data_IF_681540839801
#
_entry.id   IF_681540839801
#
_cell.length_a   1.000
_cell.length_b   1.000
_cell.length_c   1.000
_cell.angle_alpha   90.00
_cell.angle_beta   90.00
_cell.angle_gamma   90.00
#
_symmetry.space_group_name_H-M   'P 1'
#
loop_
_entity.id
_entity.type
_entity.pdbx_description
1 polymer ?
#
# COMPACT_ATOMS: atom_id res chain seq x y z
N UNK A 1 -3.73 -0.94 -9.44
CA UNK A 1 -2.16 -0.51 -9.77
C UNK A 1 -2.51 0.58 -10.08
N UNK A 2 -1.93 1.77 -9.80
CA UNK A 2 -2.00 3.24 -10.46
C UNK A 2 -0.01 3.67 -10.82
N UNK A 3 -0.16 3.79 -12.14
CA UNK A 3 1.47 4.09 -12.41
C UNK A 3 1.19 5.88 -12.57
N UNK A 4 1.60 6.60 -11.95
CA UNK A 4 1.48 8.52 -12.17
C UNK A 4 2.88 8.84 -11.79
N UNK A 5 2.66 9.85 -13.13
CA UNK A 5 4.04 10.91 -13.00
C UNK A 5 3.66 12.13 -12.75
N UNK A 6 4.06 12.59 -11.46
CA UNK A 6 3.95 14.21 -11.56
C UNK A 6 4.73 15.08 -11.57
N UNK A 7 4.80 15.92 -12.21
CA UNK A 7 5.77 17.40 -11.98
C UNK A 7 5.41 18.51 -11.76
N UNK A 8 5.69 19.47 -10.67
CA UNK A 8 5.34 20.86 -9.89
C UNK A 8 6.70 21.62 -10.11
N UNK A 9 6.69 22.68 -10.10
CA UNK A 9 7.68 23.75 -9.83
C UNK A 9 8.05 23.14 -8.52
N UNK A 10 7.49 23.40 -7.32
CA UNK A 10 7.39 23.08 -5.76
C UNK A 10 8.13 22.16 -5.32
N UNK A 11 7.29 20.99 -6.12
CA UNK A 11 7.97 19.63 -5.67
C UNK A 11 8.68 18.72 -6.19
N UNK A 12 9.25 19.09 -7.84
CA UNK A 12 9.80 18.47 -8.53
C UNK A 12 9.16 17.41 -9.32
N UNK A 13 9.82 16.17 -10.08
CA UNK A 13 9.26 15.28 -10.67
C UNK A 13 9.58 13.96 -9.80
N UNK A 14 8.01 13.05 -9.88
CA UNK A 14 7.92 12.00 -8.96
C UNK A 14 7.11 11.39 -10.06
N UNK A 15 7.99 9.69 -9.83
CA UNK A 15 7.05 8.57 -10.62
C UNK A 15 6.67 7.42 -9.24
N UNK A 16 5.73 6.75 -9.85
CA UNK A 16 4.95 6.25 -8.34
C UNK A 16 4.02 4.88 -9.43
N UNK A 17 4.28 3.74 -8.66
CA UNK A 17 3.80 2.86 -8.87
C UNK A 17 3.40 2.05 -8.04
N UNK A 18 1.74 2.33 -7.48
CA UNK A 18 1.42 1.99 -5.85
C UNK A 18 0.25 0.91 -6.06
N UNK A 19 0.50 -0.58 -5.65
CA UNK A 19 -0.16 -1.43 -5.61
C UNK A 19 -1.61 -1.41 -4.92
N UNK A 20 -1.99 -0.44 -3.97
CA UNK A 20 -2.30 -0.15 -2.70
C UNK A 20 -4.05 1.06 -2.72
N UNK A 21 -5.08 0.61 -2.96
CA UNK A 21 -6.23 1.34 -2.92
C UNK A 21 -6.44 1.77 -1.83
N UNK A 22 -6.51 3.38 -1.44
CA UNK A 22 -6.60 3.84 0.16
C UNK A 22 -8.34 3.98 -0.10
N UNK A 23 -8.82 4.28 -1.17
CA UNK A 23 -10.41 4.26 -1.47
C UNK A 23 -10.73 4.34 -2.68
N UNK A 24 -11.86 3.43 -3.24
CA UNK A 24 -12.52 3.30 -4.19
C UNK A 24 -13.90 3.62 -4.22
N UNK A 25 -14.48 4.14 -4.75
CA UNK A 25 -16.12 4.12 -4.90
C UNK A 25 -16.45 5.03 -6.17
N UNK A 26 -18.17 5.03 -6.16
CA UNK A 26 -18.90 5.64 -7.03
C UNK A 26 -19.95 6.18 -6.84
N UNK A 27 -19.98 6.64 -5.39
CA UNK A 27 -20.95 7.41 -4.50
C UNK A 27 -21.79 6.31 -3.68
N UNK A 28 -21.95 5.27 -3.86
CA UNK A 28 -22.85 4.75 -3.27
C UNK A 28 -22.31 3.22 -3.18
N UNK A 29 -21.49 2.40 -3.41
CA UNK A 29 -20.32 1.58 -3.01
C UNK A 29 -19.18 1.78 -2.79
N UNK A 30 -18.41 1.32 -1.95
CA UNK A 30 -17.11 1.83 -1.32
C UNK A 30 -16.08 0.78 -1.04
N UNK A 31 -14.54 0.81 -1.30
CA UNK A 31 -14.18 0.18 -1.25
C UNK A 31 -12.48 0.54 -0.81
N UNK A 32 -11.79 -0.36 -0.08
CA UNK A 32 -10.63 -0.34 0.45
C UNK A 32 -9.56 -1.62 0.74
N UNK A 33 -8.71 -1.67 1.36
CA UNK A 33 -7.87 -3.00 1.46
C UNK A 33 -7.09 -2.76 2.40
N UNK A 34 -6.57 -3.59 3.03
CA UNK A 34 -5.67 -4.06 3.97
C UNK A 34 -4.36 -4.56 2.99
N UNK A 35 -3.53 -4.39 2.76
CA UNK A 35 -2.55 -4.76 2.25
C UNK A 35 -1.08 -5.02 2.85
N UNK A 36 -0.40 -6.09 3.25
CA UNK A 36 0.86 -5.82 3.77
C UNK A 36 1.07 -7.53 4.07
N UNK A 37 2.18 -7.70 4.90
CA UNK A 37 3.23 -8.74 4.45
C UNK A 37 3.77 -9.02 3.09
N UNK A 38 4.96 -8.85 3.37
CA UNK A 38 5.54 -8.90 2.18
C UNK A 38 6.58 -10.30 1.81
N UNK A 39 6.25 -11.15 0.46
CA UNK A 39 7.29 -12.22 0.16
C UNK A 39 7.92 -11.82 -1.43
N UNK A 40 9.05 -12.45 -1.74
CA UNK A 40 9.92 -12.54 -3.06
C UNK A 40 9.43 -13.90 -3.45
N UNK A 41 9.02 -13.98 -4.32
CA UNK A 41 8.68 -15.53 -5.05
C UNK A 41 9.91 -15.99 -6.36
N UNK A 42 10.32 -16.81 -6.18
CA UNK A 42 11.50 -17.47 -7.45
C UNK A 42 10.58 -17.34 -8.58
N UNK A 43 10.88 -17.07 -10.36
CA UNK A 43 10.35 -17.36 -11.31
C UNK A 43 9.60 -18.10 -11.54
N UNK A 44 9.77 -19.25 -10.94
CA UNK A 44 9.13 -20.52 -11.14
C UNK A 44 7.23 -20.09 -10.50
N UNK A 45 7.85 -19.87 -8.80
CA UNK A 45 6.89 -19.69 -8.25
C UNK A 45 5.61 -18.39 -8.88
N UNK A 46 6.94 -17.47 -9.61
CA UNK A 46 5.91 -16.74 -10.15
C UNK A 46 5.13 -16.87 -11.11
N UNK A 47 5.53 -18.01 -12.67
CA UNK A 47 5.03 -18.55 -13.67
C UNK A 47 3.74 -19.24 -12.43
N UNK A 48 4.12 -20.09 -11.56
CA UNK A 48 3.05 -21.73 -11.33
C UNK A 48 1.91 -20.41 -10.35
N UNK A 49 2.06 -19.10 -10.08
CA UNK A 49 0.81 -18.43 -8.93
C UNK A 49 0.00 -17.63 -10.54
N UNK A 50 0.45 -17.72 -11.16
CA UNK A 50 0.07 -16.57 -12.48
C UNK A 50 -0.91 -18.10 -13.58
N UNK A 51 -0.56 -19.12 -13.28
CA UNK A 51 -1.57 -19.92 -13.76
C UNK A 51 -2.81 -19.89 -14.08
N UNK A 52 -3.55 -20.16 -15.10
CA UNK A 52 -5.26 -19.36 -15.51
C UNK A 52 -6.50 -20.42 -14.81
N UNK A 53 -7.46 -19.61 -14.60
CA UNK A 53 -8.41 -19.90 -13.10
C UNK A 53 -8.89 -21.08 -13.71
N UNK A 54 -8.46 -22.57 -12.38
CA UNK A 54 -8.90 -24.00 -12.84
C UNK A 54 -7.88 -24.17 -12.14
N UNK A 55 -6.61 -23.76 -11.92
CA UNK A 55 -5.59 -24.93 -11.37
C UNK A 55 -5.30 -24.34 -9.94
N UNK A 56 -5.30 -25.28 -9.08
CA UNK A 56 -4.45 -24.75 -7.38
C UNK A 56 -3.63 -24.13 -7.44
N UNK A 57 -3.10 -23.08 -8.35
CA UNK A 57 -1.42 -22.86 -8.09
C UNK A 57 -0.85 -23.14 -6.74
N UNK A 58 -0.05 -23.49 -6.61
CA UNK A 58 0.61 -23.52 -4.82
C UNK A 58 0.82 -22.46 -4.04
N UNK A 59 -0.13 -21.83 -3.11
CA UNK A 59 -0.55 -20.93 -2.71
C UNK A 59 1.41 -20.74 -1.62
N UNK A 60 1.48 -19.59 -1.76
CA UNK A 60 2.73 -19.31 -0.97
C UNK A 60 2.84 -19.31 0.40
N UNK A 61 3.54 -20.21 0.96
CA UNK A 61 3.90 -20.01 2.38
C UNK A 61 4.09 -18.56 3.68
N UNK A 62 3.31 -18.45 3.75
CA UNK A 62 3.51 -17.09 4.74
C UNK A 62 3.50 -17.55 6.20
N UNK A 63 4.74 -16.88 6.42
CA UNK A 63 4.90 -16.67 8.24
C UNK A 63 3.79 -15.84 9.05
N UNK A 64 4.04 -16.59 9.72
CA UNK A 64 3.28 -16.23 11.22
C UNK A 64 3.68 -15.04 11.46
N UNK A 65 4.63 -13.94 11.46
CA UNK A 65 4.97 -12.31 11.18
C UNK A 65 4.18 -11.92 10.03
N UNK A 66 4.13 -11.95 8.87
CA UNK A 66 3.23 -11.40 7.76
C UNK A 66 2.02 -11.90 7.87
N UNK A 67 1.60 -12.88 8.28
CA UNK A 67 0.34 -13.04 8.63
C UNK A 67 -0.24 -12.26 9.93
N UNK A 68 0.39 -12.46 11.19
CA UNK A 68 0.06 -11.00 12.08
C UNK A 68 0.02 -9.52 11.75
N UNK A 69 1.20 -9.64 10.92
CA UNK A 69 1.40 -7.96 10.15
C UNK A 69 -0.17 -7.44 9.38
N UNK A 70 -0.62 -8.16 8.62
CA UNK A 70 -1.92 -8.22 7.83
C UNK A 70 -3.11 -8.46 8.68
N UNK A 71 -3.00 -8.93 9.73
CA UNK A 71 -4.22 -9.44 10.54
C UNK A 71 -4.68 -7.68 10.87
N UNK A 72 -2.87 -7.33 12.15
CA UNK A 72 -3.05 -6.14 12.31
C UNK A 72 -3.43 -4.65 11.33
N UNK A 73 -3.78 -4.68 10.16
CA UNK A 73 -4.07 -3.72 9.73
C UNK A 73 -5.50 -3.89 9.36
N UNK A 74 -5.65 -5.45 8.71
CA UNK A 74 -6.92 -5.42 8.34
C UNK A 74 -8.27 -5.10 9.65
N UNK A 75 -7.64 -5.29 10.89
CA UNK A 75 -8.13 -4.99 12.44
C UNK A 75 -8.39 -3.67 12.52
N UNK A 76 -7.77 -2.94 12.51
CA UNK A 76 -7.37 -1.87 12.26
C UNK A 76 -8.77 -0.89 11.01
N UNK A 77 -8.53 -1.57 9.78
CA UNK A 77 -9.36 -0.78 9.07
C UNK A 77 -11.00 -1.34 9.62
N UNK A 78 -11.19 -2.13 9.56
CA UNK A 78 -12.97 -3.17 10.28
C UNK A 78 -13.40 -1.96 11.08
N UNK A 79 -12.44 -1.81 12.19
CA UNK A 79 -12.66 -0.99 13.55
C UNK A 79 -13.32 0.87 12.62
N UNK A 80 -12.55 1.30 11.95
CA UNK A 80 -12.75 2.30 11.43
C UNK A 80 -13.74 2.66 10.52
N UNK A 81 -13.85 1.92 9.49
CA UNK A 81 -15.01 1.34 8.71
C UNK A 81 -16.18 1.48 9.77
N UNK A 82 -16.18 0.58 10.37
CA UNK A 82 -17.59 0.65 11.59
C UNK A 82 -17.58 1.71 12.40
N UNK A 83 -17.27 2.66 12.72
CA UNK A 83 -17.18 3.78 12.83
C UNK A 83 -18.34 4.95 11.87
N UNK A 84 -17.91 4.80 10.61
CA UNK A 84 -18.02 5.92 9.38
C UNK A 84 -19.10 5.13 8.40
N UNK A 85 -18.94 3.70 8.26
CA UNK A 85 -20.04 3.16 7.14
C UNK A 85 -21.32 2.27 8.16
N UNK A 86 -21.73 1.87 6.50
CA UNK A 86 -22.79 0.46 6.83
C UNK A 86 -22.76 -0.63 6.07
N UNK A 87 -23.15 -1.32 6.48
CA UNK A 87 -23.44 -2.68 5.82
C UNK A 87 -21.92 -3.00 4.84
N UNK A 88 -20.74 -3.33 5.64
CA UNK A 88 -19.24 -3.79 6.09
C UNK A 88 -19.31 -5.09 5.81
N UNK A 89 -18.69 -5.70 4.52
CA UNK A 89 -18.38 -6.91 3.84
C UNK A 89 -16.83 -7.00 3.80
N UNK A 90 -16.15 -7.82 4.24
CA UNK A 90 -15.17 -8.16 4.57
C UNK A 90 -14.68 -9.79 3.67
N UNK A 91 -13.92 -9.62 2.83
CA UNK A 91 -13.35 -10.47 2.21
C UNK A 91 -12.15 -11.26 2.61
N UNK A 92 -12.33 -13.02 2.98
CA UNK A 92 -11.20 -13.53 3.08
C UNK A 92 -9.69 -13.30 2.94
N UNK A 93 -8.82 -12.76 3.73
CA UNK A 93 -7.59 -12.58 3.35
C UNK A 93 -6.61 -13.58 2.41
N UNK A 94 -6.45 -13.21 1.13
CA UNK A 94 -5.78 -13.89 -0.29
C UNK A 94 -4.55 -13.33 -0.43
N UNK A 95 -3.63 -14.47 -1.65
CA UNK A 95 -2.29 -13.65 -1.71
C UNK A 95 -2.38 -12.66 -2.99
N UNK A 96 -2.05 -11.64 -3.61
CA UNK A 96 -1.49 -10.76 -4.67
C UNK A 96 -0.79 -10.69 -4.95
N UNK A 97 -0.14 -10.38 -6.36
CA UNK A 97 0.93 -9.99 -6.34
C UNK A 97 0.98 -8.84 -6.90
N UNK A 98 2.30 -8.13 -6.83
CA UNK A 98 2.44 -6.35 -6.81
C UNK A 98 4.23 -7.01 -7.86
N UNK A 99 4.15 -6.71 -9.53
CA UNK A 99 5.54 -6.88 -10.08
C UNK A 99 6.03 -8.41 -9.46
N UNK A 100 7.08 -8.55 -9.03
CA UNK A 100 8.13 -9.44 -8.61
C UNK A 100 7.86 -10.24 -7.02
N UNK A 101 6.74 -8.90 -6.76
CA UNK A 101 6.82 -9.44 -5.45
C UNK A 101 5.30 -10.13 -4.74
N UNK A 102 4.76 -10.76 -4.32
CA UNK A 102 3.76 -10.72 -3.82
C UNK A 102 3.36 -10.45 -2.26
N UNK A 103 2.05 -10.10 -1.63
CA UNK A 103 1.50 -9.82 -0.73
C UNK A 103 0.28 -10.27 -0.30
N UNK A 104 -0.28 -10.29 1.02
CA UNK A 104 -1.50 -10.69 1.95
C UNK A 104 -2.20 -9.33 1.34
N UNK A 105 -3.52 -9.73 1.09
CA UNK A 105 -5.08 -8.64 0.77
C UNK A 105 -6.19 -9.21 1.66
N UNK A 106 -6.89 -7.89 2.01
CA UNK A 106 -8.20 -8.65 2.55
C UNK A 106 -8.69 -6.82 2.18
N UNK A 107 -10.00 -7.45 1.03
CA UNK A 107 -10.95 -6.78 0.53
C UNK A 107 -12.09 -6.12 1.42
N UNK A 108 -12.55 -4.85 1.56
CA UNK A 108 -13.59 -4.31 2.00
C UNK A 108 -14.65 -3.40 1.13
N UNK A 109 -15.79 -4.16 1.42
CA UNK A 109 -17.09 -3.82 0.32
C UNK A 109 -18.28 -2.64 1.95
N UNK A 110 -18.38 -1.76 1.05
CA UNK A 110 -19.42 -0.72 2.12
C UNK A 110 -19.92 0.22 1.64
N UNK A 111 -21.25 0.46 2.73
CA UNK A 111 -22.31 2.13 2.40
C UNK A 111 -21.40 3.17 2.99
N UNK A 112 -21.77 4.39 2.52
CA UNK A 112 -21.75 5.61 3.56
C UNK A 112 -22.83 5.84 3.57
N UNK A 113 -23.18 6.72 4.71
CA UNK A 113 -24.92 7.10 5.19
C UNK A 113 -24.76 8.86 3.86
N UNK A 114 -23.63 9.15 3.85
CA UNK A 114 -23.58 10.22 3.51
C UNK A 114 -22.32 10.70 2.53
N UNK A 115 -21.83 10.71 1.37
CA UNK A 115 -21.09 11.11 0.94
C UNK A 115 -20.14 12.54 1.33
N UNK A 116 -20.75 13.40 2.30
CA UNK A 116 -20.47 14.57 3.08
C UNK A 116 -19.45 14.37 4.32
N UNK A 117 -19.55 13.69 4.64
CA UNK A 117 -18.54 12.52 5.17
C UNK A 117 -17.18 11.83 4.85
N UNK A 118 -17.18 12.24 3.62
CA UNK A 118 -15.49 11.36 2.90
C UNK A 118 -14.46 12.01 3.16
N UNK A 119 -14.47 13.17 3.65
CA UNK A 119 -13.03 13.78 4.24
C UNK A 119 -12.58 13.07 5.83
N UNK A 120 -13.95 12.84 6.30
CA UNK A 120 -13.72 12.55 7.87
C UNK A 120 -13.81 10.80 8.09
N UNK A 121 -13.90 10.47 6.72
CA UNK A 121 -13.53 9.09 6.64
C UNK A 121 -11.94 8.93 6.10
N UNK A 122 -11.63 9.96 5.28
CA UNK A 122 -10.42 9.70 4.91
C UNK A 122 -9.25 9.39 5.41
N UNK A 123 -9.87 10.88 6.57
CA UNK A 123 -9.10 11.47 7.71
C UNK A 123 -8.37 10.08 8.87
N UNK A 124 -9.97 9.48 9.14
CA UNK A 124 -9.58 7.84 9.71
C UNK A 124 -8.55 6.98 9.18
N UNK A 125 -8.94 6.55 8.04
CA UNK A 125 -8.29 5.41 7.08
C UNK A 125 -6.71 6.14 7.11
N UNK A 126 -6.42 7.29 6.99
CA UNK A 126 -4.89 7.42 6.59
C UNK A 126 -4.64 8.18 7.45
N UNK A 127 -3.29 7.74 7.81
CA UNK A 127 -2.27 7.30 7.29
C UNK A 127 -2.72 5.30 7.71
N UNK A 128 -2.74 4.40 7.02
CA UNK A 128 -2.90 3.69 7.48
C UNK A 128 -1.39 2.70 8.28
N UNK A 129 -1.99 1.37 9.08
CA UNK A 129 -0.97 0.75 9.78
C UNK A 129 0.36 0.22 9.13
N UNK A 130 0.24 0.08 7.76
CA UNK A 130 1.03 -0.43 6.64
C UNK A 130 1.95 0.98 6.88
N UNK A 131 1.61 2.19 6.92
CA UNK A 131 2.93 3.18 6.62
C UNK A 131 3.35 3.96 7.37
N UNK A 132 2.17 3.99 8.91
CA UNK A 132 2.60 4.48 10.06
C UNK A 132 2.87 3.82 11.01
N UNK A 133 2.08 2.88 11.50
CA UNK A 133 2.10 1.61 12.59
C UNK A 133 1.01 2.44 13.24
N UNK A 134 0.91 1.44 14.75
CA UNK A 134 0.10 1.55 15.64
C UNK A 134 0.90 1.10 16.91
N UNK A 135 0.10 2.56 18.10
CA UNK A 135 -0.74 3.06 17.59
C UNK A 135 -0.67 4.62 17.14
N UNK A 136 -1.61 4.88 16.76
CA UNK A 136 -1.13 5.87 15.54
C UNK A 136 -0.94 7.39 15.32
N UNK A 137 -0.85 7.96 17.07
CA UNK A 137 -0.25 8.96 17.37
C UNK A 137 1.36 8.92 17.38
N UNK A 138 1.33 7.67 18.60
CA UNK A 138 2.86 7.43 19.20
C UNK A 138 3.75 7.58 17.94
N UNK A 139 2.99 6.31 17.05
CA UNK A 139 4.21 5.70 15.46
C UNK A 139 4.11 7.28 14.90
N UNK A 140 3.14 7.80 14.62
CA UNK A 140 3.23 9.07 13.70
C UNK A 140 4.51 10.01 14.60
N UNK A 141 4.30 10.40 15.47
CA UNK A 141 5.49 11.17 16.09
C UNK A 141 6.60 10.74 16.11
N UNK A 142 6.75 9.20 16.61
CA UNK A 142 8.30 8.65 16.49
C UNK A 142 8.89 8.52 15.31
N UNK A 143 7.67 8.47 14.18
CA UNK A 143 8.27 8.74 12.59
C UNK A 143 8.96 10.48 12.24
N UNK A 144 8.19 11.29 12.90
CA UNK A 144 9.04 13.04 12.50
C UNK A 144 9.38 12.54 13.14
N UNK A 145 9.84 12.25 14.78
CA UNK A 145 11.66 12.42 15.26
C UNK A 145 12.56 11.56 14.97
N UNK A 146 12.22 10.79 14.42
CA UNK A 146 13.02 9.47 14.35
C UNK A 146 14.02 9.61 12.73
N UNK A 147 12.89 9.86 11.60
CA UNK A 147 13.47 9.66 9.98
C UNK A 147 14.07 10.98 10.17
N UNK A 148 15.32 11.15 9.61
CA UNK A 148 16.49 11.74 8.98
C UNK A 148 16.10 12.50 8.10
N UNK A 149 14.94 11.96 6.92
CA UNK A 149 14.47 12.76 6.04
C UNK A 149 13.28 12.69 5.44
N UNK A 150 12.40 13.41 5.26
CA UNK A 150 11.12 13.69 4.95
C UNK A 150 10.85 13.04 3.91
N UNK A 151 9.69 12.37 4.22
CA UNK A 151 8.74 11.00 3.24
C UNK A 151 8.24 12.11 1.80
N UNK A 152 8.13 13.80 2.01
CA UNK A 152 7.19 14.76 0.95
C UNK A 152 6.12 13.31 0.25
N UNK A 153 5.88 13.37 -0.54
CA UNK A 153 4.77 12.45 -1.10
C UNK A 153 4.74 10.86 -0.80
N UNK A 154 5.82 10.17 -0.28
CA UNK A 154 6.01 8.94 0.23
C UNK A 154 5.08 9.01 1.30
N UNK A 155 4.14 7.54 0.96
CA UNK A 155 3.27 7.16 2.20
C UNK A 155 1.83 8.04 2.30
N UNK A 156 2.23 9.51 1.47
CA UNK A 156 0.55 10.03 1.22
C UNK A 156 -0.44 9.08 0.45
N UNK A 157 -0.92 9.98 -0.20
CA UNK A 157 -2.33 9.42 -0.90
C UNK A 157 -2.38 10.30 -2.36
N UNK A 158 -2.92 9.58 -3.66
CA UNK A 158 -3.31 10.34 -4.32
C UNK A 158 -4.10 9.62 -5.15
N UNK A 159 -4.97 10.30 -6.23
CA UNK A 159 -5.76 9.91 -6.98
C UNK A 159 -6.85 10.68 -7.68
N UNK A 160 -7.74 10.46 -8.41
CA UNK A 160 -8.87 11.36 -8.65
C UNK A 160 -9.74 10.92 -7.33
N UNK A 161 -10.78 12.31 -7.18
CA UNK A 161 -11.59 12.36 -6.22
C UNK A 161 -12.79 12.66 -6.77
N UNK A 162 -13.57 12.44 -7.33
CA UNK A 162 -14.92 13.05 -8.06
C UNK A 162 -16.14 12.92 -7.28
N UNK A 163 -16.67 13.57 -7.02
CA UNK A 163 -18.24 13.60 -6.01
C UNK A 163 -19.10 12.98 -6.90
N UNK A 164 -19.30 13.63 -8.78
CA UNK A 164 -20.07 13.32 -9.25
C UNK A 164 -19.56 11.65 -10.27
N UNK A 165 -18.72 11.58 -9.81
CA UNK A 165 -17.96 10.25 -11.00
C UNK A 165 -17.40 9.24 -9.71
N UNK A 166 -16.68 8.10 -10.24
CA UNK A 166 -15.39 7.37 -9.43
C UNK A 166 -14.26 8.38 -8.84
N UNK A 167 -14.40 7.50 -7.81
CA UNK A 167 -13.09 8.28 -6.74
C UNK A 167 -12.41 6.69 -6.54
N UNK A 168 -11.10 6.98 -7.12
CA UNK A 168 -9.76 6.06 -6.87
C UNK A 168 -8.58 6.95 -6.00
N UNK A 169 -8.44 6.45 -4.75
CA UNK A 169 -7.36 6.93 -4.17
C UNK A 169 -6.78 5.76 -4.19
N UNK A 170 -4.86 6.12 -3.75
CA UNK A 170 -4.16 5.08 -4.14
C UNK A 170 -3.10 5.61 -2.92
N UNK A 171 -2.56 5.18 -2.05
CA UNK A 171 -1.37 5.23 -1.04
C UNK A 171 -0.02 5.69 -1.73
N UNK A 172 0.59 6.70 -1.62
CA UNK A 172 1.86 6.60 -2.21
C UNK A 172 2.83 6.06 -2.05
N UNK A 173 2.65 4.76 -2.72
CA UNK A 173 4.36 3.91 -2.43
C UNK A 173 5.14 3.40 -3.93
N UNK A 174 5.84 2.88 -3.64
CA UNK A 174 6.90 2.41 -5.03
C UNK A 174 6.93 3.40 -5.34
N UNK A 175 7.76 4.92 -4.82
CA UNK A 175 7.98 5.91 -5.45
C UNK A 175 9.41 6.39 -5.62
N UNK A 176 9.48 7.44 -6.69
CA UNK A 176 11.02 7.66 -6.57
C UNK A 176 10.74 9.33 -6.87
N UNK A 177 11.79 9.99 -6.57
CA UNK A 177 11.67 11.51 -6.68
C UNK A 177 12.99 11.50 -7.77
N UNK A 178 12.77 12.38 -8.76
CA UNK A 178 13.46 12.32 -10.48
C UNK A 178 14.60 13.72 -10.30
N UNK A 179 15.86 13.66 -10.72
CA UNK A 179 16.62 14.64 -10.49
C UNK A 179 17.47 14.57 -11.53
N UNK A 180 18.21 15.76 -12.30
CA UNK A 180 18.27 15.22 -13.60
C UNK A 180 19.89 14.20 -13.53
N UNK A 181 20.43 14.20 -12.70
CA UNK A 181 21.88 13.67 -12.26
C UNK A 181 21.43 12.20 -11.31
N UNK A 182 20.57 12.13 -10.56
CA UNK A 182 20.10 11.30 -9.61
C UNK A 182 18.74 11.09 -9.27
N UNK A 183 18.51 9.58 -8.59
CA UNK A 183 17.27 9.67 -8.22
C UNK A 183 17.07 9.20 -7.04
N UNK A 184 16.04 9.63 -6.26
CA UNK A 184 16.15 9.32 -5.06
C UNK A 184 15.10 8.28 -4.62
N UNK A 185 15.23 6.58 -4.28
CA UNK A 185 14.00 5.54 -4.10
C UNK A 185 13.78 5.87 -2.66
N UNK A 186 12.23 5.80 -2.68
CA UNK A 186 11.34 5.75 -1.05
C UNK A 186 11.28 4.08 -0.53
N UNK A 187 11.25 3.72 -0.11
CA UNK A 187 11.00 2.17 0.64
C UNK A 187 10.22 2.45 1.96
N UNK A 188 9.50 1.48 2.75
CA UNK A 188 9.68 1.13 3.85
C UNK A 188 8.90 -0.18 4.30
N UNK A 189 9.05 -0.63 5.77
CA UNK A 189 8.61 -1.80 6.61
C UNK A 189 8.01 -1.49 7.61
N UNK A 190 6.81 -2.25 7.78
CA UNK A 190 6.09 -2.54 9.21
C UNK A 190 7.43 -3.20 9.87
N UNK A 191 7.79 -2.51 11.39
CA UNK A 191 8.28 -3.14 12.59
C UNK A 191 7.52 -3.72 13.15
N UNK A 192 7.53 -5.15 13.89
CA UNK A 192 7.02 -5.94 15.17
C UNK A 192 8.18 -5.82 16.22
N UNK A 193 7.64 -6.41 17.36
CA UNK A 193 8.89 -6.37 18.29
C UNK A 193 9.56 -7.64 17.83
N UNK A 194 9.42 -8.81 17.03
CA UNK A 194 10.54 -9.65 16.96
C UNK A 194 11.18 -9.21 15.50
N UNK A 195 10.59 -8.58 14.82
CA UNK A 195 11.34 -7.72 13.56
C UNK A 195 13.07 -8.24 13.98
N UNK A 196 13.80 -8.63 12.96
CA UNK A 196 15.20 -8.94 12.32
C UNK A 196 15.68 -7.13 11.67
N UNK A 197 16.23 -6.25 12.19
CA UNK A 197 16.57 -5.28 11.56
C UNK A 197 17.36 -5.27 10.11
N UNK A 198 17.65 -6.79 10.00
CA UNK A 198 18.55 -6.94 8.80
C UNK A 198 17.53 -7.35 7.55
N UNK A 199 17.06 -8.20 8.29
CA UNK A 199 15.63 -8.71 7.46
C UNK A 199 14.37 -7.48 7.12
N UNK A 200 14.62 -6.45 7.91
CA UNK A 200 13.65 -5.30 7.48
C UNK A 200 14.24 -4.62 6.38
N UNK A 201 15.40 -4.30 6.70
CA UNK A 201 16.86 -4.19 5.06
C UNK A 201 16.45 -4.37 4.00
N UNK A 202 16.51 -5.64 4.44
CA UNK A 202 16.49 -6.54 3.04
C UNK A 202 14.71 -6.49 2.47
N UNK A 203 14.01 -6.64 2.97
CA UNK A 203 12.58 -6.15 2.68
C UNK A 203 12.37 -4.57 1.88
N UNK A 204 12.96 -3.61 2.48
CA UNK A 204 12.65 -2.31 1.73
C UNK A 204 13.74 -2.28 0.44
N UNK A 205 15.23 -3.39 0.33
CA UNK A 205 15.30 -3.04 -0.94
C UNK A 205 14.75 -3.66 -1.94
N UNK A 206 14.05 -5.03 -1.87
CA UNK A 206 12.94 -5.80 -2.14
C UNK A 206 12.23 -4.87 -3.32
N UNK A 207 11.60 -3.88 -2.08
CA UNK A 207 10.39 -3.19 -2.64
C UNK A 207 10.77 -2.03 -3.48
N UNK A 208 12.06 -1.68 -3.66
CA UNK A 208 12.78 -0.48 -4.34
C UNK A 208 12.83 -1.46 -5.42
N UNK A 209 13.38 -2.37 -6.05
CA UNK A 209 13.93 -3.51 -7.27
C UNK A 209 12.72 -2.85 -8.36
N UNK A 210 11.07 -2.38 -8.15
CA UNK A 210 10.73 -2.14 -8.81
C UNK A 210 10.39 -0.91 -9.34
N UNK A 211 10.82 -0.18 -8.84
CA UNK A 211 11.37 1.36 -8.90
C UNK A 211 13.15 1.18 -10.03
N UNK A 212 13.97 0.47 -9.60
CA UNK A 212 15.19 0.09 -9.90
C UNK A 212 15.30 -0.23 -11.08
N UNK A 213 14.41 -1.09 -11.71
CA UNK A 213 13.77 -1.93 -13.28
C UNK A 213 13.29 -1.00 -14.42
N UNK A 214 12.95 0.27 -13.98
CA UNK A 214 12.22 1.03 -15.16
C UNK A 214 13.17 2.05 -14.97
N UNK A 215 14.42 2.44 -14.16
CA UNK A 215 15.31 3.09 -14.78
C UNK A 215 16.25 1.83 -15.42
N UNK A 216 17.00 0.90 -15.17
CA UNK A 216 17.75 0.28 -15.64
C UNK A 216 16.86 0.36 -17.32
N UNK A 217 15.83 -0.11 -17.62
CA UNK A 217 15.31 -0.22 -19.00
C UNK A 217 14.93 1.13 -19.46
N UNK A 218 15.31 2.56 -19.24
CA UNK A 218 15.33 3.82 -19.70
C UNK A 218 16.65 3.62 -20.74
N UNK A 219 17.73 3.09 -20.24
CA UNK A 219 19.16 2.95 -20.51
C UNK A 219 19.51 2.18 -21.75
N UNK A 220 18.65 1.17 -22.13
CA UNK A 220 18.43 0.53 -23.49
C UNK A 220 17.88 0.76 -24.13
#
# INVERSE_FOLDING_TARGET
MMIVLVSSVQSGTWLMATPETLLRGDGKTWHTMALAGTMKLSEQELLSFDCPIGSPGKQPQWSAKNRAEQQLVADYLARRLEMHSDNIMQQPTHTVRAGNLVHLRSDFTFTLPSTDKLGTLLESLHPTPAVCGLPKEEARNFILENESAPREYYSGFMGPLCMEGETHLYVALRCMRLFPQCHVLYAGGGLLPESIAENEWKETEQKMETMKLCIAASQT
#
